data_IF_431434316482
#
_entry.id   IF_431434316482
#
_cell.length_a   1.000
_cell.length_b   1.000
_cell.length_c   1.000
_cell.angle_alpha   90.00
_cell.angle_beta   90.00
_cell.angle_gamma   90.00
#
_symmetry.space_group_name_H-M   'P 1'
#
loop_
_entity.id
_entity.type
_entity.pdbx_description
1 polymer ?
#
# COMPACT_ATOMS: atom_id res chain seq x y z
N UNK A 1 56.45 -43.19 6.56
CA UNK A 1 55.88 -42.17 5.60
C UNK A 1 54.61 -42.32 5.87
N UNK A 2 54.21 -41.32 6.00
CA UNK A 2 52.62 -40.59 5.97
C UNK A 2 52.61 -39.91 4.89
N UNK A 3 51.38 -40.03 3.88
CA UNK A 3 50.08 -39.18 3.54
C UNK A 3 49.55 -40.32 2.64
N UNK A 4 48.07 -40.23 2.75
CA UNK A 4 46.97 -40.15 1.79
C UNK A 4 46.20 -38.84 1.76
N UNK A 5 46.70 -38.31 0.55
CA UNK A 5 45.69 -37.18 0.33
C UNK A 5 44.23 -37.78 -0.12
N UNK A 6 43.75 -37.29 0.95
CA UNK A 6 41.91 -37.56 0.42
C UNK A 6 42.10 -35.94 0.04
N UNK A 7 40.99 -35.93 -0.93
CA UNK A 7 39.63 -34.77 -1.70
C UNK A 7 38.71 -35.69 -1.89
N UNK A 8 37.62 -35.53 -0.37
CA UNK A 8 36.14 -35.14 -0.23
C UNK A 8 35.76 -33.93 -0.43
N UNK A 9 35.68 -33.50 -1.81
CA UNK A 9 34.84 -31.91 -1.59
C UNK A 9 32.94 -32.46 -2.51
N UNK A 10 32.67 -32.36 -1.66
CA UNK A 10 31.44 -32.18 -1.90
C UNK A 10 30.71 -30.67 -2.22
N UNK A 11 30.33 -30.41 -3.11
CA UNK A 11 29.54 -28.83 -3.05
C UNK A 11 28.54 -28.82 -2.03
N UNK A 12 28.77 -28.11 -1.19
CA UNK A 12 27.95 -26.91 -0.18
C UNK A 12 26.91 -26.70 -1.01
N UNK A 13 25.84 -27.55 -0.60
CA UNK A 13 24.44 -27.05 -0.49
C UNK A 13 24.22 -26.94 1.18
N UNK A 14 23.73 -25.48 0.95
CA UNK A 14 23.21 -24.46 2.03
C UNK A 14 23.96 -23.63 2.44
N UNK A 15 23.93 -22.55 2.46
CA UNK A 15 22.62 -21.73 2.92
C UNK A 15 22.71 -20.72 2.08
N UNK A 16 21.03 -20.04 1.41
CA UNK A 16 19.88 -18.93 1.32
C UNK A 16 19.61 -18.12 2.26
N UNK A 17 20.38 -17.58 3.54
CA UNK A 17 19.65 -16.98 4.28
C UNK A 17 18.22 -16.51 3.84
N UNK A 18 17.14 -16.85 5.03
CA UNK A 18 15.43 -16.29 4.63
C UNK A 18 15.72 -14.98 5.02
N UNK A 19 16.77 -14.30 6.01
CA UNK A 19 16.35 -13.35 6.40
C UNK A 19 17.30 -12.26 6.04
N UNK A 20 16.71 -11.64 4.86
CA UNK A 20 17.18 -10.24 4.71
C UNK A 20 15.78 -9.60 3.47
N UNK A 21 14.88 -9.17 4.18
CA UNK A 21 13.71 -8.68 3.63
C UNK A 21 13.90 -6.99 4.67
N UNK A 22 15.19 -6.30 4.41
CA UNK A 22 15.27 -5.19 4.64
C UNK A 22 14.55 -4.02 3.59
N UNK A 23 13.88 -3.74 3.04
CA UNK A 23 13.50 -2.34 2.24
C UNK A 23 14.67 -1.65 2.41
N UNK A 24 15.73 -0.98 1.51
CA UNK A 24 16.77 -0.18 1.09
C UNK A 24 15.88 1.20 0.74
N UNK A 25 15.35 2.24 1.84
CA UNK A 25 15.11 2.82 1.49
C UNK A 25 14.81 3.47 0.43
N UNK A 26 15.97 3.54 -0.42
CA UNK A 26 15.76 3.31 -2.36
C UNK A 26 15.66 2.71 -3.08
N UNK A 27 14.02 1.83 -2.84
CA UNK A 27 13.81 0.48 -3.77
C UNK A 27 12.02 0.48 -3.28
N UNK A 28 11.63 1.85 -2.75
CA UNK A 28 10.31 2.15 -2.61
C UNK A 28 9.46 2.62 -3.69
N UNK A 29 8.25 2.52 -4.12
CA UNK A 29 7.80 2.56 -5.22
C UNK A 29 7.06 4.02 -4.98
N UNK A 30 7.23 4.42 -5.97
CA UNK A 30 6.24 5.83 -6.08
C UNK A 30 5.06 6.02 -5.67
N UNK A 31 4.76 4.87 -5.63
CA UNK A 31 3.13 4.88 -4.89
C UNK A 31 2.90 4.99 -3.48
N UNK A 32 3.39 4.08 -2.80
CA UNK A 32 4.29 3.70 -1.46
C UNK A 32 4.55 5.31 -1.09
N UNK A 33 5.63 5.54 -1.25
CA UNK A 33 6.00 6.92 -0.94
C UNK A 33 5.26 7.79 -0.60
N UNK A 34 4.84 8.13 -1.80
CA UNK A 34 3.07 8.86 -1.82
C UNK A 34 2.36 9.39 -0.67
N UNK A 35 2.14 7.15 -0.83
CA UNK A 35 1.14 7.25 0.57
C UNK A 35 1.46 7.43 1.76
N UNK A 36 2.81 7.45 2.10
CA UNK A 36 2.91 7.50 3.19
C UNK A 36 3.50 8.44 3.80
N UNK A 37 3.97 9.73 2.71
CA UNK A 37 3.94 11.17 3.02
C UNK A 37 2.79 12.04 3.48
N UNK A 38 1.34 11.65 2.92
CA UNK A 38 0.38 11.81 2.77
C UNK A 38 -0.60 11.18 3.74
N UNK A 39 0.07 10.25 4.57
CA UNK A 39 -1.00 8.70 5.34
C UNK A 39 -1.44 9.75 6.69
N UNK A 40 -0.63 11.17 7.45
CA UNK A 40 -1.65 12.05 7.97
C UNK A 40 -2.87 12.50 7.62
N UNK A 41 -2.51 13.09 6.74
CA UNK A 41 -3.92 14.14 5.49
C UNK A 41 -4.57 12.96 5.45
N UNK A 42 -4.51 11.77 5.16
CA UNK A 42 -5.37 10.79 4.59
C UNK A 42 -6.23 10.37 5.62
N UNK A 43 -5.53 9.94 7.13
CA UNK A 43 -6.21 9.59 8.36
C UNK A 43 -7.22 10.90 8.79
N UNK A 44 -6.72 12.04 9.02
CA UNK A 44 -7.32 13.31 9.17
C UNK A 44 -8.60 13.46 9.01
N UNK A 45 -8.64 13.39 7.31
CA UNK A 45 -9.62 14.02 6.73
C UNK A 45 -10.96 13.13 6.74
N UNK A 46 -10.28 11.23 6.54
CA UNK A 46 -11.13 10.19 6.62
C UNK A 46 -11.66 10.36 8.32
N UNK A 47 -11.02 10.45 9.14
CA UNK A 47 -11.52 10.34 10.42
C UNK A 47 -12.80 11.99 10.79
N UNK A 48 -12.52 12.95 10.08
CA UNK A 48 -13.19 14.25 9.61
C UNK A 48 -14.73 13.82 8.83
N UNK A 49 -14.82 12.36 8.23
CA UNK A 49 -15.65 11.79 7.65
C UNK A 49 -16.29 10.41 8.29
N UNK A 50 -16.68 10.61 8.89
CA UNK A 50 -17.08 9.51 9.68
C UNK A 50 -18.14 8.55 8.88
N UNK A 51 -19.13 9.06 8.23
CA UNK A 51 -20.17 8.26 7.89
C UNK A 51 -19.12 6.85 6.52
N UNK A 52 -18.45 8.00 6.16
CA UNK A 52 -17.64 7.48 4.65
C UNK A 52 -16.31 6.05 4.88
N UNK A 53 -15.96 6.55 6.46
CA UNK A 53 -15.04 4.83 6.62
C UNK A 53 -15.85 3.73 6.11
N UNK A 54 -17.02 3.56 6.93
CA UNK A 54 -17.42 2.12 6.60
C UNK A 54 -17.71 2.06 5.20
N UNK A 55 -17.93 2.62 3.88
CA UNK A 55 -18.50 2.59 2.98
C UNK A 55 -16.96 2.59 1.92
N UNK A 56 -16.23 3.21 2.49
CA UNK A 56 -14.80 2.92 2.05
C UNK A 56 -13.99 1.55 2.68
N UNK A 57 -14.42 1.03 4.16
CA UNK A 57 -13.71 0.03 4.20
C UNK A 57 -13.87 -1.56 3.68
N UNK A 58 -15.50 -1.27 3.42
CA UNK A 58 -15.79 -2.40 2.05
C UNK A 58 -16.04 -2.47 1.07
N UNK A 59 -15.83 -0.79 -0.10
CA UNK A 59 -14.85 -1.28 -1.05
C UNK A 59 -13.54 -1.52 -1.19
N UNK A 60 -12.86 -1.22 0.21
CA UNK A 60 -11.21 -1.75 -0.04
C UNK A 60 -11.10 -3.45 0.72
N UNK A 61 -12.18 -3.88 1.32
CA UNK A 61 -12.20 -5.30 1.37
C UNK A 61 -12.59 -6.55 -0.11
N UNK A 62 -13.68 -5.31 -0.85
CA UNK A 62 -14.10 -5.80 -1.79
C UNK A 62 -13.14 -6.10 -3.05
N UNK A 63 -12.02 -5.09 -2.77
CA UNK A 63 -11.02 -5.21 -3.99
C UNK A 63 -9.64 -5.67 -3.72
N UNK A 64 -9.40 -6.32 -2.38
CA UNK A 64 -8.94 -6.97 -1.71
C UNK A 64 -7.32 -6.30 -1.32
N UNK A 65 -8.01 -4.83 -1.33
CA UNK A 65 -6.54 -4.23 -0.86
C UNK A 65 -6.52 -3.98 1.31
N UNK A 66 -7.39 -4.60 1.33
CA UNK A 66 -7.18 -4.86 3.03
C UNK A 66 -7.42 -6.16 3.44
N UNK A 67 -6.82 -6.96 4.25
CA UNK A 67 -7.17 -8.26 5.03
C UNK A 67 -8.70 -8.11 5.79
N UNK A 68 -9.20 -9.09 6.03
CA UNK A 68 -10.49 -9.10 6.35
C UNK A 68 -10.40 -8.84 7.79
N UNK A 69 -9.51 -9.50 8.71
CA UNK A 69 -8.76 -8.96 10.08
C UNK A 69 -9.43 -7.50 10.24
N UNK A 70 -8.65 -6.60 9.05
CA UNK A 70 -8.95 -5.06 9.55
C UNK A 70 -10.43 -4.93 8.92
N UNK A 71 -10.75 -5.40 7.98
CA UNK A 71 -12.16 -5.03 8.18
C UNK A 71 -13.34 -5.12 8.84
N UNK A 72 -13.25 -6.39 8.90
CA UNK A 72 -13.64 -6.87 10.48
C UNK A 72 -13.63 -6.11 12.06
N UNK A 73 -12.10 -5.53 12.17
CA UNK A 73 -11.64 -4.54 13.57
C UNK A 73 -12.89 -3.16 13.14
N UNK A 74 -12.10 -2.56 12.09
CA UNK A 74 -13.11 -1.27 11.45
C UNK A 74 -14.37 -1.08 11.69
N UNK A 75 -14.94 -2.23 11.27
CA UNK A 75 -16.38 -2.43 11.41
C UNK A 75 -17.02 -2.54 13.03
N UNK A 76 -16.12 -3.15 13.83
CA UNK A 76 -16.39 -3.10 15.69
C UNK A 76 -17.09 -1.83 16.34
N UNK A 77 -17.64 -1.94 16.84
CA UNK A 77 -17.79 -0.92 17.77
C UNK A 77 -17.14 -0.42 19.17
N UNK A 78 -16.51 1.06 19.00
CA UNK A 78 -15.72 1.07 20.20
C UNK A 78 -13.86 1.45 19.70
N UNK A 79 -14.03 1.80 18.35
CA UNK A 79 -13.14 2.48 18.08
C UNK A 79 -13.48 4.24 17.03
N UNK A 80 -12.23 4.85 17.63
CA UNK A 80 -12.78 6.29 17.23
C UNK A 80 -12.73 6.51 15.51
N UNK A 81 -13.08 7.45 15.09
CA UNK A 81 -13.27 7.27 13.55
C UNK A 81 -11.67 7.64 13.14
N UNK A 82 -10.52 8.12 13.66
CA UNK A 82 -9.45 8.42 13.55
C UNK A 82 -8.23 7.04 13.82
N UNK A 83 -8.60 6.13 14.83
CA UNK A 83 -8.18 4.91 14.62
C UNK A 83 -8.46 3.64 13.41
N UNK A 84 -10.03 4.02 13.30
CA UNK A 84 -10.47 3.64 12.16
C UNK A 84 -9.88 3.07 10.81
N UNK A 85 -9.90 4.97 10.20
CA UNK A 85 -8.98 5.65 9.06
C UNK A 85 -7.80 5.28 9.30
N UNK A 86 -7.03 5.38 10.40
CA UNK A 86 -4.99 4.99 10.47
C UNK A 86 -5.41 3.55 10.00
N UNK A 87 -6.27 2.31 10.78
CA UNK A 87 -5.82 1.25 10.61
C UNK A 87 -6.19 0.68 9.17
N UNK A 88 -7.05 0.95 8.61
CA UNK A 88 -7.32 1.66 6.63
C UNK A 88 -6.22 1.75 6.43
N UNK A 89 -5.55 2.82 6.47
CA UNK A 89 -4.72 3.46 5.56
C UNK A 89 -3.21 2.87 6.13
N UNK A 90 -2.79 2.69 7.21
CA UNK A 90 -1.68 1.43 7.14
C UNK A 90 -1.97 0.00 6.72
N UNK A 91 -3.39 -0.59 6.91
CA UNK A 91 -3.03 -1.48 6.08
C UNK A 91 -3.21 -1.49 4.50
N UNK A 92 -3.39 -0.60 4.12
CA UNK A 92 -3.38 -0.36 2.51
C UNK A 92 -1.35 0.19 1.81
N UNK A 93 -1.21 0.84 3.10
CA UNK A 93 0.32 0.88 3.26
C UNK A 93 0.92 -0.33 3.05
N UNK A 94 0.86 -0.91 4.21
CA UNK A 94 1.80 -2.17 4.25
C UNK A 94 1.49 -3.24 2.83
N UNK A 95 0.11 -3.24 2.22
CA UNK A 95 -0.11 -3.95 1.13
C UNK A 95 0.35 -3.01 -0.38
N UNK A 96 0.42 -2.04 -0.27
CA UNK A 96 1.56 -1.35 -1.52
C UNK A 96 3.22 -1.56 -0.80
N UNK A 97 3.34 -1.55 -0.13
CA UNK A 97 4.92 -2.15 0.72
C UNK A 97 4.90 -3.75 -0.29
N UNK A 98 4.16 -4.42 0.29
CA UNK A 98 4.68 -6.01 -0.16
C UNK A 98 3.87 -6.25 -1.54
N UNK A 99 3.46 -5.68 -1.85
CA UNK A 99 2.80 -5.67 -3.80
C UNK A 99 4.13 -5.53 -4.86
N UNK A 100 3.67 -6.99 -5.64
CA UNK A 100 4.79 -7.18 -6.75
C UNK A 100 4.53 -6.22 -7.66
N UNK A 101 3.16 -5.67 -7.52
CA UNK A 101 2.50 -4.48 -8.46
C UNK A 101 1.75 -3.39 -7.61
N UNK A 102 2.48 -2.56 -7.10
CA UNK A 102 2.54 -1.58 -6.15
C UNK A 102 1.02 -0.40 -6.91
N UNK A 103 1.58 0.07 -8.41
CA UNK A 103 0.77 0.71 -9.18
C UNK A 103 -0.83 -0.07 -9.45
N UNK A 104 -1.09 -1.21 -9.19
CA UNK A 104 -2.63 -1.51 -9.62
C UNK A 104 -3.56 -1.42 -8.25
N UNK A 105 -2.02 -1.56 -7.24
CA UNK A 105 -3.23 -1.43 -5.55
C UNK A 105 -3.24 0.01 -5.41
N UNK A 106 -2.45 0.95 -5.88
CA UNK A 106 -3.04 2.11 -5.71
C UNK A 106 -3.57 2.97 -6.61
N UNK A 107 -3.99 2.25 -8.17
CA UNK A 107 -4.81 3.08 -8.93
C UNK A 107 -6.50 2.06 -8.17
N UNK A 108 -6.25 1.10 -7.43
CA UNK A 108 -7.50 0.57 -7.09
C UNK A 108 -7.65 1.08 -5.67
N UNK A 109 -6.99 1.91 -5.19
CA UNK A 109 -7.26 2.47 -3.83
C UNK A 109 -8.00 4.28 -4.54
N UNK A 110 -7.29 4.79 -5.44
CA UNK A 110 -8.15 5.73 -6.02
C UNK A 110 -9.43 5.76 -6.93
N UNK A 111 -9.66 4.58 -7.57
CA UNK A 111 -11.08 3.95 -7.90
C UNK A 111 -12.47 3.69 -6.14
N UNK A 112 -11.30 3.05 -5.45
CA UNK A 112 -11.99 3.22 -4.63
C UNK A 112 -12.46 4.69 -3.85
N UNK A 113 -11.75 5.87 -3.42
CA UNK A 113 -11.75 7.02 -3.11
C UNK A 113 -12.95 7.90 -3.61
N UNK A 114 -12.58 7.65 -5.04
CA UNK A 114 -13.66 8.55 -5.98
C UNK A 114 -15.04 7.40 -5.79
N UNK A 115 -15.24 6.62 -5.63
CA UNK A 115 -16.60 5.62 -5.34
C UNK A 115 -17.06 6.41 -4.31
N UNK A 116 -16.44 6.49 -3.22
CA UNK A 116 -17.19 7.19 -1.63
C UNK A 116 -16.94 8.38 -1.56
N UNK A 117 -16.68 9.49 -3.32
CA UNK A 117 -16.69 10.86 -3.03
C UNK A 117 -15.60 11.63 -2.74
N UNK A 118 -14.69 11.14 -2.12
CA UNK A 118 -13.14 11.73 -1.83
C UNK A 118 -12.37 12.05 -2.72
N UNK A 119 -13.37 12.87 -3.59
CA UNK A 119 -12.86 13.30 -5.29
C UNK A 119 -11.21 14.52 -4.95
N UNK A 120 -11.30 14.98 -4.10
CA UNK A 120 -10.45 16.40 -3.15
C UNK A 120 -8.91 15.28 -3.11
N UNK A 121 -8.96 14.24 -2.51
CA UNK A 121 -8.31 13.31 -1.72
C UNK A 121 -7.50 12.95 -2.87
N UNK A 122 -8.52 12.15 -3.94
CA UNK A 122 -7.61 11.64 -5.17
C UNK A 122 -6.84 12.68 -5.97
N UNK A 123 -7.14 13.73 -6.41
CA UNK A 123 -6.48 14.68 -6.87
C UNK A 123 -5.52 15.45 -6.10
N UNK A 124 -4.83 15.34 -4.87
CA UNK A 124 -3.85 15.63 -4.19
C UNK A 124 -3.00 14.53 -4.07
N UNK A 125 -3.52 12.96 -4.34
CA UNK A 125 -2.77 12.14 -4.10
C UNK A 125 -2.01 11.49 -5.45
N UNK A 126 -2.97 12.06 -6.77
CA UNK A 126 -2.26 11.89 -8.20
C UNK A 126 -1.74 13.14 -7.80
N UNK A 127 -1.25 14.29 -7.71
CA UNK A 127 -0.45 15.28 -8.01
C UNK A 127 1.02 15.20 -6.97
N UNK A 128 0.49 14.42 -6.49
CA UNK A 128 2.33 14.44 -5.44
C UNK A 128 2.72 13.19 -6.13
N UNK A 129 1.87 12.13 -6.58
CA UNK A 129 2.49 11.13 -7.32
C UNK A 129 3.48 11.35 -8.78
N UNK A 130 2.64 12.40 -9.01
CA UNK A 130 3.29 13.13 -10.61
C UNK A 130 4.21 13.92 -10.43
N UNK A 131 4.61 14.59 -8.89
CA UNK A 131 5.68 15.66 -8.81
C UNK A 131 6.78 14.35 -8.59
N UNK A 132 6.41 12.96 -7.99
CA UNK A 132 7.98 12.11 -8.13
C UNK A 132 8.01 11.08 -8.54
N UNK A 133 7.18 11.38 -10.23
CA UNK A 133 7.37 9.94 -10.97
C UNK A 133 7.86 10.74 -12.63
N UNK A 134 7.72 12.18 -12.44
CA UNK A 134 8.38 13.22 -13.73
C UNK A 134 8.46 12.52 -14.59
N UNK A 135 6.98 11.68 -14.79
CA UNK A 135 6.22 11.36 -16.06
C UNK A 135 4.84 10.88 -15.93
N UNK A 136 4.32 11.19 -16.37
CA UNK A 136 2.69 10.98 -15.91
C UNK A 136 2.32 10.67 -17.56
N UNK A 137 1.74 9.20 -17.29
CA UNK A 137 1.08 8.70 -18.52
C UNK A 137 -0.71 9.46 -18.93
N UNK A 138 -0.60 9.87 -20.55
CA UNK A 138 -1.47 10.43 -20.24
C UNK A 138 -2.79 9.69 -20.24
N UNK A 139 -3.31 8.79 -20.14
CA UNK A 139 -4.55 7.96 -20.30
C UNK A 139 -5.05 8.35 -18.90
N UNK A 140 -4.93 8.64 -17.17
CA UNK A 140 -5.36 8.80 -16.24
C UNK A 140 -6.20 10.41 -16.42
N UNK A 141 -5.57 11.39 -17.52
CA UNK A 141 -6.14 12.48 -17.12
C UNK A 141 -7.56 12.84 -17.89
N UNK A 142 -7.94 11.67 -18.71
CA UNK A 142 -9.36 11.45 -19.68
C UNK A 142 -10.13 11.30 -18.77
N UNK A 143 -11.52 11.49 -17.97
CA UNK A 143 -12.92 11.54 -18.17
C UNK A 143 -13.21 12.49 -18.51
N UNK A 144 -13.65 12.33 -19.91
CA UNK A 144 -14.76 13.47 -20.21
C UNK A 144 -16.02 13.99 -19.37
N UNK A 145 -16.04 15.36 -19.62
CA UNK A 145 -17.52 15.40 -18.73
C UNK A 145 -18.44 15.00 -20.13
N UNK A 146 -19.23 14.77 -19.86
CA UNK A 146 -20.46 14.81 -20.76
C UNK A 146 -21.73 14.26 -19.63
#
# INVERSE_FOLDING_TARGET
>A
PHDPTGTVLQNKEGKKDPSSFKPMEGSMSPEYITMKEMLADLVDLLAGNAPVISQLNNHLFSCDLIPKAVHVTVGTTGLTPYDRANKIFSSVLATLECHPNPNSVFSSLIMSLQKVGLKNMVSKLMEKLKMKSGHVDPNLEQQPSV
#
